data_IF_399624284703
#
_entry.id   IF_399624284703
#
_cell.length_a   1.000
_cell.length_b   1.000
_cell.length_c   1.000
_cell.angle_alpha   90.00
_cell.angle_beta   90.00
_cell.angle_gamma   90.00
#
_symmetry.space_group_name_H-M   'P 1'
#
loop_
_entity.id
_entity.type
_entity.pdbx_description
1 polymer ?
#
# COMPACT_ATOMS: atom_id res chain seq x y z
N UNK A 1 3.52 -3.00 62.17
CA UNK A 1 3.56 -1.47 61.39
C UNK A 1 3.81 -2.65 60.08
N UNK A 2 3.27 -3.02 59.22
CA UNK A 2 3.71 -3.11 58.15
C UNK A 2 3.24 -2.44 56.36
N UNK A 3 4.64 -1.83 56.06
CA UNK A 3 4.86 -0.70 55.44
C UNK A 3 4.42 -1.36 53.88
N UNK A 4 3.03 -1.34 53.25
CA UNK A 4 2.97 -2.12 51.88
C UNK A 4 4.17 -0.98 51.03
N UNK A 5 4.41 -1.85 50.33
CA UNK A 5 5.50 -1.35 48.65
C UNK A 5 4.03 -1.53 47.83
N UNK A 6 3.52 -0.37 47.17
CA UNK A 6 2.86 -0.54 46.14
C UNK A 6 3.61 -0.66 45.45
N UNK A 7 3.50 -1.13 44.36
CA UNK A 7 4.67 -1.19 42.99
C UNK A 7 3.81 -0.29 42.06
N UNK A 8 3.81 0.59 42.07
CA UNK A 8 3.74 2.03 40.73
C UNK A 8 4.08 1.35 39.68
N UNK A 9 3.61 0.34 38.58
CA UNK A 9 3.73 0.13 37.15
C UNK A 9 3.66 2.00 36.53
N UNK A 10 5.06 2.04 36.24
CA UNK A 10 4.78 2.88 35.21
C UNK A 10 4.07 2.08 33.62
N UNK A 11 3.29 3.28 32.79
CA UNK A 11 2.75 2.64 31.43
C UNK A 11 3.80 2.75 30.97
N UNK A 12 4.50 1.95 30.01
CA UNK A 12 5.76 2.46 29.20
C UNK A 12 5.39 2.74 27.94
N UNK A 13 5.98 4.57 27.87
CA UNK A 13 6.30 4.75 26.78
C UNK A 13 6.81 4.21 25.39
N UNK A 14 5.13 3.84 24.94
CA UNK A 14 5.74 3.12 23.13
C UNK A 14 6.03 4.52 22.17
N UNK A 15 7.06 4.53 22.56
CA UNK A 15 7.87 5.36 20.97
C UNK A 15 7.73 5.02 19.52
N UNK A 16 6.45 5.15 18.60
CA UNK A 16 6.19 4.72 17.49
C UNK A 16 5.75 6.55 16.76
N UNK A 17 6.38 7.58 16.63
CA UNK A 17 5.96 8.43 16.07
C UNK A 17 5.56 8.25 14.48
N UNK A 18 4.72 6.91 14.35
CA UNK A 18 4.12 5.98 12.98
C UNK A 18 2.65 6.94 12.87
N UNK A 19 2.56 7.95 11.68
CA UNK A 19 1.71 8.41 11.36
C UNK A 19 0.06 8.03 11.78
N UNK A 20 -0.41 7.95 12.41
CA UNK A 20 -1.92 6.94 12.63
C UNK A 20 -2.67 8.09 11.84
N UNK A 21 -3.18 7.32 10.91
CA UNK A 21 -4.30 7.47 9.77
C UNK A 21 -5.63 7.13 10.13
N UNK A 22 -6.67 7.42 10.13
CA UNK A 22 -7.82 7.41 9.90
C UNK A 22 -8.55 6.76 8.84
N UNK A 23 -8.23 5.51 8.29
CA UNK A 23 -8.75 5.11 6.86
C UNK A 23 -9.72 4.38 6.82
N UNK A 24 -10.63 4.83 6.10
CA UNK A 24 -11.98 4.06 6.22
C UNK A 24 -12.12 3.29 4.95
N UNK A 25 -12.95 2.08 5.16
CA UNK A 25 -13.23 0.61 4.08
C UNK A 25 -14.27 2.00 2.96
N UNK A 26 -13.62 1.54 2.13
CA UNK A 26 -14.39 2.31 0.88
C UNK A 26 -13.43 2.96 -0.29
N UNK A 27 -14.02 3.55 -1.65
CA UNK A 27 -13.54 3.79 -2.39
C UNK A 27 -13.89 5.52 -2.53
N UNK A 28 -12.83 6.21 -2.73
CA UNK A 28 -12.85 7.38 -2.87
C UNK A 28 -14.00 7.96 -3.67
N UNK A 29 -14.98 9.10 -2.89
CA UNK A 29 -16.01 9.46 -3.14
C UNK A 29 -15.44 10.92 -4.21
N UNK A 30 -16.24 11.16 -5.07
CA UNK A 30 -15.95 12.34 -6.19
C UNK A 30 -15.35 13.50 -5.81
N UNK A 31 -14.13 13.96 -6.47
CA UNK A 31 -13.50 15.12 -5.96
C UNK A 31 -12.39 15.39 -4.89
N UNK A 32 -12.42 13.98 -4.16
CA UNK A 32 -11.59 13.44 -3.42
C UNK A 32 -10.56 12.68 -4.09
N UNK A 33 -9.08 12.65 -3.16
CA UNK A 33 -7.66 11.87 -3.83
C UNK A 33 -8.55 10.33 -3.78
N UNK A 34 -7.92 9.63 -4.55
CA UNK A 34 -8.09 8.00 -5.37
C UNK A 34 -9.53 8.75 -6.19
N UNK A 35 -10.42 9.57 -6.58
CA UNK A 35 -11.35 9.47 -7.49
C UNK A 35 -10.60 9.55 -8.96
N UNK A 36 -12.08 9.18 -9.69
CA UNK A 36 -11.92 9.52 -11.27
C UNK A 36 -11.75 11.06 -11.50
N UNK A 37 -10.62 11.71 -13.07
CA UNK A 37 -10.64 12.69 -13.03
C UNK A 37 -10.58 12.68 -14.07
N UNK A 38 -10.87 13.60 -15.33
CA UNK A 38 -10.06 14.08 -16.85
C UNK A 38 -9.30 15.48 -16.46
N UNK A 39 -9.27 16.21 -16.01
CA UNK A 39 -8.29 17.18 -15.35
C UNK A 39 -8.37 17.49 -13.51
N UNK A 40 -7.40 18.13 -13.62
CA UNK A 40 -7.24 18.78 -12.13
C UNK A 40 -8.42 19.14 -11.55
N UNK A 41 -9.44 20.24 -12.82
CA UNK A 41 -10.73 20.49 -11.70
C UNK A 41 -11.73 19.94 -11.11
N UNK A 42 -11.36 18.67 -11.47
CA UNK A 42 -12.56 17.44 -10.94
C UNK A 42 -11.93 16.86 -9.49
N UNK A 43 -11.17 17.30 -9.24
CA UNK A 43 -10.76 17.37 -7.53
C UNK A 43 -10.80 18.23 -7.01
N UNK A 44 -11.93 18.67 -6.91
CA UNK A 44 -12.59 19.86 -6.27
C UNK A 44 -12.48 19.90 -4.73
N UNK A 45 -12.64 18.75 -4.03
CA UNK A 45 -11.86 18.35 -2.27
C UNK A 45 -10.48 18.24 -2.00
N UNK A 46 -9.69 18.74 -2.98
CA UNK A 46 -8.01 18.45 -3.22
C UNK A 46 -7.77 19.98 -3.02
N UNK A 47 -6.92 19.73 -1.85
CA UNK A 47 -5.95 21.08 -2.15
C UNK A 47 -4.78 20.31 -3.02
N UNK A 48 -4.44 22.35 -3.50
CA UNK A 48 -3.53 22.04 -4.95
C UNK A 48 -3.35 20.74 -5.77
N UNK A 49 -4.70 20.29 -6.43
CA UNK A 49 -5.07 19.30 -6.52
C UNK A 49 -3.76 18.43 -7.86
N UNK A 50 -4.00 17.56 -8.45
CA UNK A 50 -2.94 17.26 -9.41
C UNK A 50 -4.30 15.88 -10.43
N UNK A 51 -4.39 15.72 -11.37
CA UNK A 51 -5.24 14.72 -11.99
C UNK A 51 -3.96 13.77 -12.69
N UNK A 52 -3.35 12.74 -11.95
CA UNK A 52 -2.51 12.00 -12.59
C UNK A 52 -3.37 11.04 -13.31
N UNK A 53 -2.08 10.48 -14.42
CA UNK A 53 -2.04 9.93 -15.24
C UNK A 53 -2.11 8.16 -15.39
N UNK A 54 -2.78 8.15 -14.27
CA UNK A 54 -3.39 6.92 -14.07
C UNK A 54 -4.82 6.27 -14.51
N UNK A 55 -5.04 4.80 -14.44
CA UNK A 55 -6.23 4.10 -15.15
C UNK A 55 -7.52 5.45 -14.60
N UNK A 56 -8.28 5.57 -15.72
CA UNK A 56 -9.53 6.61 -16.11
C UNK A 56 -8.78 8.02 -15.14
N UNK A 57 -7.56 8.44 -14.67
CA UNK A 57 -7.14 9.68 -13.87
C UNK A 57 -7.54 8.92 -12.21
N UNK A 58 -6.56 10.04 -11.75
CA UNK A 58 -6.63 10.03 -10.00
C UNK A 58 -6.19 11.16 -9.57
N UNK A 59 -7.15 11.75 -9.18
CA UNK A 59 -7.12 12.60 -7.73
C UNK A 59 -5.94 12.45 -6.63
N UNK A 60 -4.94 13.37 -6.75
CA UNK A 60 -4.13 13.63 -5.68
C UNK A 60 -3.49 14.75 -5.45
N UNK A 61 -2.99 14.78 -4.47
CA UNK A 61 -2.12 16.23 -4.40
C UNK A 61 -0.23 15.82 -4.25
N UNK A 62 0.83 16.27 -4.78
CA UNK A 62 1.99 16.63 -4.62
C UNK A 62 2.24 16.58 -2.99
N UNK A 63 2.88 15.62 -1.94
CA UNK A 63 3.24 15.54 -0.95
C UNK A 63 4.57 15.61 -0.09
N UNK A 64 5.76 15.75 0.56
CA UNK A 64 6.92 15.86 0.50
C UNK A 64 7.56 14.76 1.24
N UNK A 65 6.76 13.73 1.23
CA UNK A 65 7.11 12.28 1.86
C UNK A 65 6.61 12.43 3.42
N UNK A 66 6.02 13.12 3.85
CA UNK A 66 5.30 13.12 5.19
C UNK A 66 3.94 12.44 5.36
N UNK A 67 4.20 11.21 5.75
CA UNK A 67 2.35 10.98 6.39
C UNK A 67 1.34 11.83 6.52
N UNK A 68 1.78 13.20 7.43
CA UNK A 68 0.87 13.88 8.11
C UNK A 68 0.67 14.83 6.22
N UNK A 69 1.12 15.58 5.24
CA UNK A 69 1.09 16.09 4.11
C UNK A 69 -0.30 15.83 3.27
N UNK A 70 -0.59 14.90 3.75
CA UNK A 70 -2.21 14.52 3.05
C UNK A 70 -3.26 14.12 3.84
N UNK A 71 -4.58 14.26 3.54
CA UNK A 71 -5.92 13.76 4.11
C UNK A 71 -5.76 12.86 5.10
N UNK A 72 -6.88 12.42 5.76
CA UNK A 72 -6.40 11.45 7.11
C UNK A 72 -7.40 10.56 6.51
N UNK A 73 -7.32 10.44 5.19
CA UNK A 73 -7.67 8.86 3.93
C UNK A 73 -6.78 9.02 2.89
N UNK A 74 -5.51 9.54 2.62
CA UNK A 74 -4.75 9.23 1.91
C UNK A 74 -3.72 9.08 2.75
N UNK A 75 -2.50 8.83 1.93
CA UNK A 75 -0.78 8.21 2.54
C UNK A 75 -0.40 8.58 1.53
N UNK A 76 0.79 9.40 1.73
CA UNK A 76 2.26 10.03 1.12
C UNK A 76 3.23 8.60 0.69
N UNK A 77 2.83 8.52 -1.05
CA UNK A 77 3.89 7.76 -1.39
C UNK A 77 4.62 7.68 -2.38
N UNK A 78 5.53 7.53 -3.09
CA UNK A 78 6.85 7.56 -3.77
C UNK A 78 5.72 6.68 -5.30
N UNK A 79 5.81 7.36 -6.36
CA UNK A 79 4.68 7.38 -7.51
C UNK A 79 5.89 7.56 -8.47
N UNK A 80 6.64 6.58 -9.13
CA UNK A 80 8.23 6.43 -9.94
C UNK A 80 9.26 7.02 -9.59
N UNK A 81 9.71 8.16 -10.55
CA UNK A 81 11.41 8.76 -10.65
C UNK A 81 11.23 9.40 -9.78
N UNK A 82 10.60 9.37 -7.94
CA UNK A 82 10.76 10.02 -6.84
C UNK A 82 10.12 11.42 -6.60
N UNK A 83 9.09 11.37 -7.11
CA UNK A 83 7.72 12.14 -7.30
C UNK A 83 6.82 11.90 -5.88
N UNK A 84 6.49 12.71 -4.56
CA UNK A 84 5.64 11.91 -3.61
C UNK A 84 4.44 12.60 -3.99
N UNK A 85 3.17 11.52 -3.92
CA UNK A 85 1.76 12.06 -4.14
C UNK A 85 0.91 10.76 -2.69
N UNK A 86 -0.07 12.24 -2.47
CA UNK A 86 -1.32 11.47 -1.77
C UNK A 86 -1.75 10.17 -2.73
N UNK A 87 -2.09 9.22 -1.75
CA UNK A 87 -2.93 7.96 -2.28
C UNK A 87 -3.80 7.92 -1.40
N UNK A 88 -4.89 7.14 -2.25
CA UNK A 88 -6.02 6.65 -1.58
C UNK A 88 -5.44 5.58 -0.63
N UNK A 89 -6.06 5.99 0.89
CA UNK A 89 -5.87 4.80 1.61
C UNK A 89 -6.59 3.50 1.33
N UNK A 90 -6.19 2.58 2.03
CA UNK A 90 -6.83 0.70 1.64
C UNK A 90 -6.61 -0.09 3.29
N UNK A 91 -7.73 -0.77 3.67
CA UNK A 91 -7.59 -1.68 4.57
C UNK A 91 -6.91 -2.71 3.78
N UNK A 92 -5.79 -3.61 4.52
CA UNK A 92 -5.31 -4.86 3.24
C UNK A 92 -6.05 -5.96 3.90
N UNK A 93 -6.59 -5.97 5.45
CA UNK A 93 -7.65 -6.81 5.24
C UNK A 93 -8.82 -7.14 3.94
N UNK A 94 -9.35 -6.39 4.05
CA UNK A 94 -10.36 -6.09 2.86
C UNK A 94 -9.62 -6.52 1.43
N UNK A 95 -8.61 -6.81 1.16
CA UNK A 95 -7.88 -6.78 -0.36
C UNK A 95 -8.15 -5.40 -1.21
N UNK A 96 -8.65 -5.97 -2.07
CA UNK A 96 -8.82 -4.81 -3.22
C UNK A 96 -10.10 -4.19 -3.62
N UNK A 97 -10.85 -4.68 -2.39
CA UNK A 97 -12.63 -3.62 -2.34
C UNK A 97 -12.73 -2.63 -2.07
N UNK A 98 -11.29 -2.32 -1.58
CA UNK A 98 -11.40 -0.47 -0.87
C UNK A 98 -10.77 0.45 -1.97
N UNK A 99 -10.29 0.01 -3.05
CA UNK A 99 -9.95 0.26 -4.20
C UNK A 99 -11.03 0.24 -5.63
N UNK A 100 -10.88 1.01 -6.39
CA UNK A 100 -11.22 1.51 -7.76
C UNK A 100 -10.83 -0.33 -8.39
N UNK A 101 -11.51 -0.39 -9.18
CA UNK A 101 -11.78 -1.65 -9.98
C UNK A 101 -10.49 -2.20 -10.99
N UNK A 102 -9.86 -1.24 -11.04
CA UNK A 102 -8.34 -1.14 -11.93
C UNK A 102 -7.12 -1.05 -10.39
N UNK A 103 -7.24 -1.21 -9.53
CA UNK A 103 -6.39 -0.57 -7.98
C UNK A 103 -6.13 -1.76 -7.57
N UNK A 104 -5.54 -1.73 -6.99
CA UNK A 104 -4.86 -2.63 -5.95
C UNK A 104 -4.49 -1.87 -4.73
N UNK A 105 -4.70 -2.97 -3.66
CA UNK A 105 -4.47 -2.49 -2.13
C UNK A 105 -2.80 -2.82 -1.53
N UNK A 106 -1.65 -1.79 -2.16
CA UNK A 106 -0.59 -2.26 -1.46
C UNK A 106 0.07 -2.07 -0.41
N UNK A 107 0.15 -2.72 0.16
CA UNK A 107 0.08 -3.18 1.93
C UNK A 107 1.68 -1.97 2.39
N UNK A 108 1.11 -0.77 3.05
CA UNK A 108 1.95 -0.31 3.76
C UNK A 108 2.47 -0.19 5.39
N UNK A 109 3.57 -1.68 5.76
CA UNK A 109 3.72 -1.91 6.87
C UNK A 109 4.27 -0.47 7.60
N UNK A 110 4.55 0.29 7.27
CA UNK A 110 5.41 1.62 7.76
C UNK A 110 4.34 2.18 8.60
N UNK A 111 3.03 2.00 8.26
CA UNK A 111 1.93 3.23 8.35
C UNK A 111 0.57 2.19 8.93
N UNK A 112 0.12 2.71 10.55
CA UNK A 112 -0.80 1.82 11.23
C UNK A 112 -1.97 2.63 11.48
N UNK A 113 -3.27 2.05 11.11
CA UNK A 113 -4.44 2.85 10.99
C UNK A 113 -4.92 2.90 12.47
N UNK A 114 -5.41 3.95 13.03
CA UNK A 114 -5.97 4.31 14.73
C UNK A 114 -6.57 3.11 15.85
N UNK A 115 -7.26 2.43 14.82
CA UNK A 115 -7.09 0.58 15.29
C UNK A 115 -6.16 -0.18 15.50
N UNK A 116 -5.05 -0.45 14.91
CA UNK A 116 -4.03 -1.14 15.19
C UNK A 116 -4.48 -2.16 13.71
N UNK A 117 -5.16 -1.23 12.78
CA UNK A 117 -5.62 -2.44 11.32
C UNK A 117 -4.32 -1.84 10.31
N UNK A 118 -4.38 -3.21 9.60
CA UNK A 118 -2.43 -2.70 8.30
C UNK A 118 -3.37 -1.73 7.65
N UNK A 119 -2.96 -1.01 6.80
CA UNK A 119 -3.04 -0.20 5.66
C UNK A 119 -2.37 -0.26 4.73
N UNK A 120 -2.90 0.02 3.91
CA UNK A 120 -2.04 0.26 2.24
C UNK A 120 -1.97 1.60 1.59
N UNK A 121 -1.98 1.65 0.29
CA UNK A 121 -2.39 2.65 -0.51
C UNK A 121 -2.76 2.00 -2.06
N UNK A 122 -4.07 2.64 -2.21
CA UNK A 122 -4.47 2.17 -3.69
C UNK A 122 -3.37 2.67 -4.84
N UNK A 123 -3.26 1.69 -5.85
CA UNK A 123 -1.97 1.37 -6.43
C UNK A 123 -2.58 1.13 -8.05
N UNK A 124 -2.45 1.27 -9.46
CA UNK A 124 -2.91 0.48 -10.79
C UNK A 124 -2.42 -1.29 -10.13
N UNK A 125 -3.79 -1.92 -10.32
CA UNK A 125 -3.25 -3.12 -10.46
C UNK A 125 -2.09 -3.46 -11.51
N UNK A 126 -1.04 -4.51 -11.10
CA UNK A 126 0.22 -5.31 -11.85
C UNK A 126 -0.53 -5.34 -12.89
N UNK A 127 0.27 -4.96 -13.80
CA UNK A 127 -0.01 -5.86 -15.27
C UNK A 127 1.29 -6.78 -16.06
N UNK A 128 2.27 -6.16 -15.05
CA UNK A 128 4.10 -7.06 -15.24
C UNK A 128 4.51 -7.24 -14.01
N UNK A 129 5.41 -8.16 -14.39
CA UNK A 129 6.80 -8.14 -12.76
C UNK A 129 7.21 -6.60 -12.72
N UNK A 130 7.38 -6.30 -13.75
CA UNK A 130 8.22 -4.94 -13.82
C UNK A 130 7.47 -4.09 -12.60
N UNK A 131 5.88 -4.16 -12.59
CA UNK A 131 4.99 -3.12 -12.10
C UNK A 131 4.90 -3.58 -10.18
N UNK A 132 5.83 -4.73 -9.97
CA UNK A 132 6.02 -4.89 -8.47
C UNK A 132 7.22 -4.34 -8.34
N UNK A 133 7.11 -4.62 -6.80
CA UNK A 133 8.88 -4.22 -5.81
C UNK A 133 9.47 -5.26 -6.03
N UNK A 134 11.07 -5.08 -5.89
CA UNK A 134 11.94 -6.18 -5.74
C UNK A 134 11.52 -6.93 -5.47
N UNK A 135 11.59 -8.46 -5.69
CA UNK A 135 11.45 -9.94 -5.04
C UNK A 135 9.33 -9.84 -4.98
N UNK A 136 8.87 -9.03 -5.97
CA UNK A 136 7.70 -9.42 -6.03
C UNK A 136 7.61 -9.82 -7.74
N UNK A 137 6.21 -10.52 -8.15
CA UNK A 137 5.68 -11.01 -9.40
C UNK A 137 4.29 -10.59 -9.24
N UNK A 138 3.82 -10.19 -10.67
CA UNK A 138 2.49 -9.64 -10.95
C UNK A 138 1.74 -10.90 -10.53
N UNK A 139 0.70 -11.35 -10.30
CA UNK A 139 -0.37 -12.25 -10.90
C UNK A 139 -1.44 -11.62 -11.29
N UNK A 140 -1.36 -12.01 -12.84
CA UNK A 140 -2.36 -10.79 -13.72
C UNK A 140 -3.27 -11.64 -13.54
N UNK A 141 -3.58 -12.59 -13.12
CA UNK A 141 -5.16 -13.41 -12.28
C UNK A 141 -5.83 -12.22 -11.66
N UNK A 142 -5.35 -11.72 -10.78
CA UNK A 142 -5.68 -10.76 -9.30
C UNK A 142 -5.47 -9.05 -9.40
N UNK A 143 -3.86 -9.56 -10.11
CA UNK A 143 -3.36 -7.83 -10.59
C UNK A 143 -2.71 -7.35 -9.69
N UNK A 144 -2.69 -8.64 -8.15
CA UNK A 144 -2.04 -8.54 -7.15
C UNK A 144 -0.29 -9.03 -7.27
N UNK A 145 0.81 -7.80 -7.03
CA UNK A 145 1.96 -8.27 -6.70
C UNK A 145 1.64 -9.07 -5.35
N UNK A 146 2.49 -10.91 -6.16
CA UNK A 146 2.32 -11.64 -4.91
C UNK A 146 4.40 -11.95 -4.83
N UNK A 147 4.49 -12.62 -3.58
CA UNK A 147 6.05 -13.08 -3.25
C UNK A 147 6.68 -13.95 -4.47
N UNK A 148 7.62 -13.41 -5.17
CA UNK A 148 8.49 -14.91 -6.07
C UNK A 148 8.36 -16.31 -5.64
N UNK A 149 7.47 -17.22 -5.95
CA UNK A 149 7.66 -18.20 -5.65
C UNK A 149 8.08 -19.05 -3.90
N UNK A 150 6.73 -19.02 -3.56
CA UNK A 150 6.30 -19.70 -1.70
C UNK A 150 7.54 -21.31 -2.01
N UNK A 151 8.20 -21.97 -3.16
CA UNK A 151 8.74 -22.87 -3.38
C UNK A 151 10.15 -22.71 -1.99
N UNK A 152 10.35 -23.42 -1.60
CA UNK A 152 11.53 -22.98 -0.38
C UNK A 152 13.14 -23.42 -1.16
N UNK A 153 14.02 -22.41 -0.94
CA UNK A 153 15.38 -23.35 -1.37
C UNK A 153 15.72 -24.44 -1.62
N UNK A 154 15.67 -25.35 -3.11
CA UNK A 154 16.09 -26.42 -2.50
C UNK A 154 14.63 -27.41 -3.70
N UNK A 155 13.33 -26.54 -3.45
CA UNK A 155 12.11 -27.09 -4.26
C UNK A 155 12.21 -27.11 -5.78
N UNK A 156 11.79 -28.28 -6.95
CA UNK A 156 11.78 -27.92 -7.81
C UNK A 156 10.57 -27.29 -8.06
N UNK A 157 10.91 -26.08 -8.95
CA UNK A 157 10.11 -25.11 -9.76
C UNK A 157 9.92 -25.52 -11.77
N UNK A 158 8.68 -25.55 -12.00
CA UNK A 158 8.59 -25.97 -13.22
C UNK A 158 8.68 -25.22 -14.48
N UNK A 159 8.55 -23.80 -13.92
CA UNK A 159 8.77 -22.35 -14.26
C UNK A 159 9.86 -21.40 -13.56
N UNK A 160 10.50 -20.45 -14.07
CA UNK A 160 11.12 -19.65 -13.34
C UNK A 160 10.39 -18.48 -12.48
N UNK A 161 9.02 -18.40 -12.74
CA UNK A 161 8.31 -17.55 -12.24
C UNK A 161 7.65 -18.19 -10.82
N UNK A 162 7.84 -19.45 -11.05
CA UNK A 162 8.00 -20.36 -9.25
C UNK A 162 8.95 -20.43 -8.75
N UNK A 163 10.19 -20.33 -9.05
CA UNK A 163 11.02 -20.14 -8.07
C UNK A 163 11.33 -18.71 -7.29
N UNK A 164 11.91 -19.37 -6.18
CA UNK A 164 12.08 -17.91 -5.44
C UNK A 164 13.31 -17.03 -6.04
N UNK A 165 12.99 -15.68 -5.47
CA UNK A 165 13.93 -14.40 -6.50
C UNK A 165 15.87 -15.19 -6.29
N UNK A 166 15.65 -15.13 -7.16
CA UNK A 166 17.64 -15.89 -7.83
C UNK A 166 17.88 -16.92 -8.28
N UNK A 167 16.80 -18.13 -8.07
CA UNK A 167 16.85 -19.50 -9.00
C UNK A 167 16.16 -19.26 -10.19
N UNK A 168 16.36 -20.66 -11.13
CA UNK A 168 16.16 -20.54 -12.01
C UNK A 168 15.81 -21.88 -12.24
N UNK A 169 14.11 -22.05 -12.77
CA UNK A 169 13.77 -23.58 -12.97
C UNK A 169 15.12 -24.40 -14.07
N UNK A 170 15.44 -25.33 -12.71
CA UNK A 170 16.21 -26.58 -13.56
C UNK A 170 15.24 -28.05 -13.95
N UNK A 171 15.07 -27.95 -15.26
CA UNK A 171 14.71 -29.89 -16.19
C UNK A 171 15.39 -30.44 -14.74
N UNK A 172 14.65 -31.02 -14.39
CA UNK A 172 14.73 -32.32 -13.49
C UNK A 172 15.84 -33.11 -14.71
N UNK A 173 16.83 -33.54 -14.95
CA UNK A 173 17.77 -34.70 -15.46
C UNK A 173 16.88 -35.91 -15.15
N UNK A 174 16.23 -36.75 -16.15
CA UNK A 174 15.57 -37.78 -16.11
C UNK A 174 16.74 -38.69 -15.91
#
# INVERSE_FOLDING_TARGET
MTTRWTRLALPVALLALGGCKNITAGQAEAGNVGAACEAAGDCDQVEAAQCLRMPDGYCSASCSGGAFDCDDQSICDELGDQAYYCLDGCLTDNGNSDCRDQYRCSARPDVVNFDGAMVGVCVPKCESDSDCEAGRRCDTGSGNCVARGEKATGDACTANNQCNGGLVASPRAA
#
